data_IF_872190399828
#
_entry.id   IF_872190399828
#
_cell.length_a   1.000
_cell.length_b   1.000
_cell.length_c   1.000
_cell.angle_alpha   90.00
_cell.angle_beta   90.00
_cell.angle_gamma   90.00
#
_symmetry.space_group_name_H-M   'P 1'
#
loop_
_entity.id
_entity.type
_entity.pdbx_description
1 polymer ?
#
# COMPACT_ATOMS: atom_id res chain seq x y z
N UNK A 1 4.23 -17.62 -20.61
CA UNK A 1 4.06 -17.00 -19.40
C UNK A 1 3.06 -16.51 -18.43
N UNK A 2 2.41 -15.14 -19.76
CA UNK A 2 1.53 -14.07 -19.81
C UNK A 2 0.12 -14.31 -19.29
N UNK A 3 -0.22 -16.09 -20.27
CA UNK A 3 -1.69 -16.77 -19.76
C UNK A 3 -1.59 -16.95 -17.91
N UNK A 4 -0.68 -17.43 -17.72
CA UNK A 4 -0.64 -18.08 -16.30
C UNK A 4 -0.46 -17.08 -15.87
N UNK A 5 0.23 -15.69 -15.37
CA UNK A 5 -0.02 -15.08 -15.10
C UNK A 5 -1.47 -14.13 -14.84
N UNK A 6 -2.09 -13.77 -15.82
CA UNK A 6 -3.81 -13.49 -15.91
C UNK A 6 -4.39 -14.32 -15.06
N UNK A 7 -3.95 -16.13 -15.52
CA UNK A 7 -5.22 -16.76 -14.73
C UNK A 7 -4.96 -16.63 -12.98
N UNK A 8 -3.74 -16.28 -13.00
CA UNK A 8 -3.59 -15.39 -11.31
C UNK A 8 -4.15 -14.26 -10.74
N UNK A 9 -4.01 -13.51 -11.64
CA UNK A 9 -4.91 -12.46 -11.62
C UNK A 9 -6.02 -12.14 -11.29
N UNK A 10 -7.00 -12.99 -12.55
CA UNK A 10 -8.12 -13.46 -12.70
C UNK A 10 -8.80 -14.17 -11.39
N UNK A 11 -7.98 -15.09 -11.16
CA UNK A 11 -8.83 -16.08 -9.64
C UNK A 11 -8.13 -15.08 -8.65
N UNK A 12 -7.78 -14.48 -8.19
CA UNK A 12 -7.52 -13.53 -6.73
C UNK A 12 -7.56 -12.05 -7.61
N UNK A 13 -8.55 -11.12 -7.73
CA UNK A 13 -8.68 -9.78 -8.28
C UNK A 13 -8.74 -8.72 -7.14
N UNK A 14 -9.48 -9.65 -5.51
CA UNK A 14 -8.82 -8.61 -4.60
C UNK A 14 -7.80 -9.03 -3.47
N UNK A 15 -6.56 -8.44 -3.39
CA UNK A 15 -5.80 -8.36 -2.63
C UNK A 15 -6.28 -7.77 -1.11
N UNK A 16 -6.18 -8.72 0.01
CA UNK A 16 -6.34 -8.13 1.61
C UNK A 16 -5.09 -8.46 2.06
N UNK A 17 -5.18 -8.30 3.68
CA UNK A 17 -4.40 -8.90 4.54
C UNK A 17 -4.36 -10.73 5.14
N UNK A 18 -5.69 -10.89 4.75
CA UNK A 18 -6.39 -12.26 4.79
C UNK A 18 -5.67 -12.88 3.61
N UNK A 19 -5.50 -12.47 2.76
CA UNK A 19 -4.83 -13.54 1.70
C UNK A 19 -3.77 -12.82 1.00
N UNK A 20 -3.07 -11.94 1.73
CA UNK A 20 -1.62 -11.97 1.39
C UNK A 20 -0.45 -12.18 2.86
N UNK A 21 0.32 -13.12 2.75
CA UNK A 21 0.96 -13.41 3.90
C UNK A 21 1.97 -12.28 4.08
N UNK A 22 2.02 -11.69 5.11
CA UNK A 22 2.60 -10.46 5.52
C UNK A 22 4.39 -11.31 5.65
N UNK A 23 4.53 -12.06 5.70
CA UNK A 23 6.13 -12.68 5.68
C UNK A 23 6.76 -12.74 4.30
N UNK A 24 5.24 -12.71 2.97
CA UNK A 24 5.63 -12.17 1.80
C UNK A 24 6.71 -11.34 1.37
N UNK A 25 5.92 -9.62 2.31
CA UNK A 25 6.08 -8.58 2.35
C UNK A 25 7.87 -8.22 2.82
N UNK A 26 8.28 -8.94 3.60
CA UNK A 26 9.15 -9.02 4.21
C UNK A 26 10.64 -10.11 4.06
N UNK A 27 10.54 -10.75 2.74
CA UNK A 27 11.43 -11.16 2.55
C UNK A 27 12.61 -10.24 1.96
N UNK A 28 13.61 -10.27 2.39
CA UNK A 28 14.85 -9.51 2.10
C UNK A 28 15.13 -7.95 2.38
N UNK A 29 13.92 -7.15 3.56
CA UNK A 29 13.96 -5.89 3.60
C UNK A 29 13.73 -5.48 5.00
N UNK A 30 14.49 -5.06 6.28
CA UNK A 30 13.69 -4.53 7.36
C UNK A 30 13.12 -4.09 7.18
N UNK A 31 11.64 -4.81 8.39
CA UNK A 31 10.92 -4.38 8.43
C UNK A 31 10.29 -2.96 9.48
N UNK A 32 10.14 -1.69 8.32
CA UNK A 32 9.93 -0.55 9.06
C UNK A 32 8.54 -0.40 9.45
N UNK A 33 8.78 0.65 10.93
CA UNK A 33 7.54 0.43 11.61
C UNK A 33 6.32 0.73 10.91
N UNK A 34 6.55 1.66 9.66
CA UNK A 34 5.73 2.91 8.79
C UNK A 34 5.02 1.52 7.93
N UNK A 35 5.41 0.53 7.59
CA UNK A 35 5.04 -0.53 6.27
C UNK A 35 4.40 -1.28 7.14
N UNK A 36 3.97 -1.26 8.33
CA UNK A 36 3.19 -2.23 8.55
C UNK A 36 1.22 -1.81 9.04
N UNK A 37 1.31 -1.91 7.50
CA UNK A 37 -0.30 -1.50 6.65
C UNK A 37 -1.29 -2.90 7.54
N UNK A 38 -1.73 -2.36 8.73
CA UNK A 38 -2.81 -2.82 9.31
C UNK A 38 -4.35 -3.30 8.61
N UNK A 39 -4.71 -2.42 8.44
CA UNK A 39 -5.73 -2.78 6.72
C UNK A 39 -5.30 -2.04 5.95
N UNK A 40 -5.33 -2.59 4.28
CA UNK A 40 -5.42 -2.73 3.03
C UNK A 40 -6.11 -3.32 2.41
N UNK A 41 -6.61 -3.04 1.47
CA UNK A 41 -7.45 -3.36 0.05
C UNK A 41 -7.15 -3.09 -1.26
N UNK A 42 -6.29 -4.07 -2.47
CA UNK A 42 -5.79 -3.42 -3.08
C UNK A 42 -7.01 -4.55 -4.30
N UNK A 43 -7.48 -3.77 -4.76
CA UNK A 43 -8.47 -4.46 -6.43
C UNK A 43 -7.43 -4.05 -7.67
N UNK A 44 -7.89 -5.81 -8.27
CA UNK A 44 -7.09 -5.49 -9.64
C UNK A 44 -7.91 -5.89 -11.04
N UNK A 45 -7.98 -4.66 -11.49
CA UNK A 45 -9.12 -5.17 -12.98
C UNK A 45 -8.01 -5.24 -13.88
N UNK A 46 -8.71 -5.97 -14.94
CA UNK A 46 -8.08 -5.82 -16.67
C UNK A 46 -8.67 -4.94 -17.55
N UNK A 47 -7.96 -4.38 -17.90
CA UNK A 47 -7.66 -3.12 -18.41
C UNK A 47 -7.71 -3.39 -20.14
N UNK A 48 -8.61 -3.51 -20.51
CA UNK A 48 -9.16 -3.60 -22.05
C UNK A 48 -8.26 -1.81 -22.99
N UNK A 49 -7.87 -1.74 -23.45
CA UNK A 49 -7.83 -0.43 -23.95
C UNK A 49 -7.85 -0.47 -25.43
N UNK A 50 -8.14 0.61 -25.99
CA UNK A 50 -8.50 0.93 -27.73
C UNK A 50 -7.05 0.50 -27.99
N UNK A 51 -7.57 -0.11 -29.66
CA UNK A 51 -6.32 -0.61 -30.26
C UNK A 51 -5.27 0.74 -30.71
N UNK A 52 -5.69 2.19 -30.79
CA UNK A 52 -5.07 3.51 -30.66
C UNK A 52 -3.95 3.89 -29.71
N UNK A 53 -4.90 3.84 -28.22
CA UNK A 53 -4.68 3.64 -26.66
C UNK A 53 -3.03 2.56 -27.04
N UNK A 54 -3.45 1.64 -27.19
CA UNK A 54 -1.88 0.37 -27.66
C UNK A 54 -1.19 0.84 -28.46
N UNK A 55 -1.47 1.40 -29.58
CA UNK A 55 -0.13 1.83 -30.53
C UNK A 55 0.18 2.99 -30.18
N UNK A 56 -0.13 3.98 -29.36
CA UNK A 56 0.56 4.83 -28.65
C UNK A 56 1.35 4.68 -27.71
N UNK A 57 1.10 3.35 -27.05
CA UNK A 57 1.94 2.83 -25.91
C UNK A 57 3.00 2.22 -26.65
N UNK A 58 2.99 1.55 -27.55
CA UNK A 58 4.24 0.89 -28.37
C UNK A 58 5.17 1.99 -28.88
N UNK A 59 4.00 2.83 -29.54
CA UNK A 59 5.45 4.00 -30.57
C UNK A 59 6.20 4.92 -29.37
N UNK A 60 5.53 5.24 -28.21
CA UNK A 60 6.49 5.93 -27.14
C UNK A 60 7.40 5.22 -26.66
N UNK A 61 6.83 3.65 -26.56
CA UNK A 61 8.10 2.76 -25.82
C UNK A 61 9.27 2.40 -27.15
N UNK A 62 8.97 2.52 -28.41
CA UNK A 62 9.68 2.25 -29.92
C UNK A 62 9.95 1.12 -29.65
N UNK A 63 8.37 0.56 -29.16
CA UNK A 63 8.66 -0.76 -28.77
C UNK A 63 8.46 -2.23 -30.22
N UNK A 64 8.63 -3.21 -30.32
CA UNK A 64 8.00 -4.22 -31.40
C UNK A 64 6.77 -4.45 -30.56
N UNK A 65 5.17 -4.75 -31.39
CA UNK A 65 4.10 -4.81 -30.93
C UNK A 65 4.72 -6.25 -30.09
N UNK A 66 4.22 -6.32 -28.79
CA UNK A 66 4.10 -7.98 -28.09
C UNK A 66 2.68 -8.07 -27.03
N UNK A 67 2.63 -9.38 -27.21
CA UNK A 67 1.22 -9.63 -26.22
C UNK A 67 1.53 -9.12 -25.17
N UNK A 68 0.37 -8.60 -24.57
CA UNK A 68 0.51 -7.68 -23.21
C UNK A 68 -0.67 -8.02 -22.66
N UNK A 69 -1.05 -7.46 -21.44
CA UNK A 69 -2.47 -7.05 -20.57
C UNK A 69 -2.38 -5.96 -19.85
N UNK A 70 -3.09 -5.00 -19.96
CA UNK A 70 -2.86 -4.00 -19.03
C UNK A 70 -3.54 -4.08 -17.82
N UNK A 71 -3.57 -3.63 -16.35
CA UNK A 71 -4.15 -4.04 -15.24
C UNK A 71 -4.17 -2.98 -14.51
N UNK A 72 -5.52 -2.42 -14.15
CA UNK A 72 -5.63 -0.61 -13.10
C UNK A 72 -6.12 -1.37 -11.96
N UNK A 73 -4.66 -1.00 -11.51
CA UNK A 73 -4.90 -1.29 -9.81
C UNK A 73 -4.87 -0.24 -8.72
N UNK A 74 -6.00 -0.42 -7.90
CA UNK A 74 -6.69 0.31 -6.96
C UNK A 74 -6.30 0.00 -5.64
N UNK A 75 -6.25 1.21 -4.74
CA UNK A 75 -5.69 1.10 -3.34
C UNK A 75 -6.89 1.77 -2.60
N UNK A 76 -7.87 0.82 -1.81
CA UNK A 76 -8.89 1.36 -1.21
C UNK A 76 -9.15 1.73 -0.40
N UNK A 77 -8.07 1.14 0.52
CA UNK A 77 -7.93 1.63 2.21
C UNK A 77 -6.63 1.19 2.82
N UNK A 78 -5.77 2.59 3.41
CA UNK A 78 -4.90 2.31 3.63
C UNK A 78 -5.12 2.74 4.94
N UNK A 79 -4.85 1.82 6.39
CA UNK A 79 -4.71 2.08 7.78
C UNK A 79 -3.19 2.16 8.22
N UNK A 80 -2.64 3.25 8.34
CA UNK A 80 -1.21 2.92 9.11
C UNK A 80 -1.42 3.26 10.36
N UNK A 81 -1.22 2.95 11.49
CA UNK A 81 -0.28 3.12 12.77
C UNK A 81 0.02 4.02 13.22
N UNK A 82 -0.37 5.12 13.28
CA UNK A 82 0.15 6.18 13.68
C UNK A 82 1.15 5.78 14.73
N UNK A 83 2.03 6.55 14.73
CA UNK A 83 3.39 6.14 15.74
C UNK A 83 3.00 6.90 16.90
N UNK A 84 2.64 6.13 18.03
CA UNK A 84 2.39 5.87 19.57
C UNK A 84 2.75 8.03 19.86
N UNK A 85 2.40 9.22 19.74
CA UNK A 85 2.20 10.41 20.27
C UNK A 85 2.09 10.36 21.49
N UNK A 86 2.76 9.90 22.24
CA UNK A 86 2.30 10.11 23.76
C UNK A 86 1.85 11.71 24.03
N UNK A 87 0.69 11.38 24.04
CA UNK A 87 0.29 13.17 24.13
C UNK A 87 0.10 13.07 25.41
N UNK A 88 1.12 13.30 26.46
CA UNK A 88 0.98 14.17 27.91
C UNK A 88 -0.24 14.81 27.83
N UNK A 89 -1.60 13.96 28.28
CA UNK A 89 -2.75 15.02 28.77
C UNK A 89 -2.53 16.29 28.86
N UNK A 90 -2.66 17.55 28.54
CA UNK A 90 -2.54 18.53 28.70
C UNK A 90 -2.90 19.07 30.36
N UNK A 91 -3.63 18.16 30.82
CA UNK A 91 -3.90 18.49 32.44
C UNK A 91 -3.01 18.59 33.35
N UNK A 92 -1.20 18.00 33.25
CA UNK A 92 -0.42 18.17 33.83
C UNK A 92 0.36 19.59 33.73
N UNK A 93 0.29 20.18 32.83
CA UNK A 93 0.76 21.42 32.63
C UNK A 93 0.39 22.60 33.91
N UNK A 94 -0.66 22.50 34.23
CA UNK A 94 -1.44 23.30 35.49
C UNK A 94 -1.07 23.42 36.84
N UNK A 95 0.06 22.49 36.89
CA UNK A 95 0.42 22.39 38.69
C UNK A 95 1.27 23.31 39.01
N UNK A 96 1.09 24.67 40.07
CA UNK A 96 1.92 25.24 40.13
C UNK A 96 2.95 24.03 41.35
N UNK A 97 4.41 24.34 40.92
CA UNK A 97 5.49 23.42 41.57
C UNK A 97 5.06 24.50 43.54
N UNK A 98 5.21 23.49 44.52
CA UNK A 98 4.36 24.12 45.57
C UNK A 98 5.83 24.92 45.80
N UNK A 99 5.84 26.24 46.07
CA UNK A 99 7.20 26.76 46.86
C UNK A 99 7.40 25.99 48.04
N UNK A 100 9.00 25.62 47.99
CA UNK A 100 9.35 24.85 48.75
C UNK A 100 10.17 26.25 49.69
N UNK A 101 9.42 26.91 50.55
CA UNK A 101 10.07 28.70 50.78
C UNK A 101 10.98 27.84 52.43
N UNK A 102 11.70 29.14 52.38
CA UNK A 102 12.41 28.75 53.47
C UNK A 102 11.95 28.18 54.79
N UNK A 103 12.79 27.25 55.61
CA UNK A 103 13.36 26.99 56.71
C UNK A 103 14.28 25.99 56.94
#
# INVERSE_FOLDING_TARGET
MLGRAMQFFHAQPLFSEMNVKHESMTHNAPTHALDRLREFKLAIDLYSPTLEETHDVWSTLKAVPVPSALYKLRLLTVATDAPDTKVLPMLERRLPTPNRDKN
#
